data_IF_735330968437
#
_entry.id   IF_735330968437
#
_cell.length_a   1.000
_cell.length_b   1.000
_cell.length_c   1.000
_cell.angle_alpha   90.00
_cell.angle_beta   90.00
_cell.angle_gamma   90.00
#
_symmetry.space_group_name_H-M   'P 1'
#
loop_
_entity.id
_entity.type
_entity.pdbx_description
1 polymer ?
#
# COMPACT_ATOMS: atom_id res chain seq x y z
N UNK A 1 -1.13 -2.06 39.98
CA UNK A 1 -1.16 -3.28 39.50
C UNK A 1 0.60 -3.09 39.10
N UNK A 2 1.26 -3.31 39.41
CA UNK A 2 2.48 -3.44 38.30
C UNK A 2 2.72 -4.12 37.40
N UNK A 3 3.31 -4.60 36.23
CA UNK A 3 3.78 -5.19 35.08
C UNK A 3 4.97 -5.42 35.01
N UNK A 4 6.27 -6.49 35.24
CA UNK A 4 7.38 -6.89 34.76
C UNK A 4 6.99 -7.18 33.61
N UNK A 5 7.71 -7.15 32.11
CA UNK A 5 7.88 -7.75 30.83
C UNK A 5 9.42 -7.29 30.76
N UNK A 6 9.44 -8.67 30.55
CA UNK A 6 10.92 -8.83 30.02
C UNK A 6 11.03 -9.31 28.64
N UNK A 7 11.87 -8.74 27.69
CA UNK A 7 11.72 -8.71 26.24
C UNK A 7 13.04 -9.77 26.09
N UNK A 8 12.67 -11.03 25.84
CA UNK A 8 13.59 -12.11 25.63
C UNK A 8 14.33 -11.88 24.14
N UNK A 9 13.94 -11.85 22.97
CA UNK A 9 14.21 -11.55 21.98
C UNK A 9 13.54 -10.42 20.83
N UNK A 10 14.25 -9.78 20.08
CA UNK A 10 14.06 -8.84 19.19
C UNK A 10 14.47 -9.46 17.75
N UNK A 11 13.13 -9.13 16.76
CA UNK A 11 13.21 -9.73 15.41
C UNK A 11 12.55 -8.82 14.71
N UNK A 12 13.49 -8.50 13.48
CA UNK A 12 13.07 -7.45 12.31
C UNK A 12 12.85 -8.00 10.75
N UNK A 13 11.80 -7.95 10.81
CA UNK A 13 10.93 -7.92 9.11
C UNK A 13 10.97 -6.93 8.43
N UNK A 14 10.89 -6.31 6.83
CA UNK A 14 10.68 -5.55 5.93
C UNK A 14 9.08 -5.23 6.27
N UNK A 15 9.30 -3.87 5.91
CA UNK A 15 7.77 -3.28 5.95
C UNK A 15 6.97 -3.55 5.01
N UNK A 16 5.92 -3.69 4.94
CA UNK A 16 4.83 -4.83 4.44
C UNK A 16 4.99 -6.03 4.07
N UNK A 17 6.00 -6.68 4.35
CA UNK A 17 6.06 -8.08 4.33
C UNK A 17 5.31 -9.21 5.56
N UNK A 18 5.02 -8.44 6.99
CA UNK A 18 4.14 -9.28 8.23
C UNK A 18 2.68 -8.90 7.42
N UNK A 19 2.47 -8.18 6.66
CA UNK A 19 0.91 -8.19 6.32
C UNK A 19 0.72 -8.83 5.03
N UNK A 20 1.78 -9.81 4.17
CA UNK A 20 1.32 -10.40 3.44
C UNK A 20 2.02 -11.65 4.08
N UNK A 21 2.86 -12.04 5.04
CA UNK A 21 3.13 -13.24 5.70
C UNK A 21 2.18 -14.35 5.82
N UNK A 22 1.05 -14.53 5.85
CA UNK A 22 0.00 -15.79 5.78
C UNK A 22 0.27 -16.23 4.42
N UNK A 23 0.60 -15.40 3.23
CA UNK A 23 0.31 -15.35 1.68
C UNK A 23 1.46 -15.88 1.60
N UNK A 24 3.14 -15.62 2.38
CA UNK A 24 4.12 -16.20 1.93
C UNK A 24 4.21 -17.43 0.93
N UNK A 25 3.55 -18.14 2.05
CA UNK A 25 3.65 -20.22 1.88
C UNK A 25 3.29 -20.33 0.39
N UNK A 26 2.03 -19.62 0.03
CA UNK A 26 1.39 -19.90 -1.11
C UNK A 26 2.30 -19.18 -2.31
N UNK A 27 2.97 -18.11 -2.16
CA UNK A 27 3.57 -17.20 -3.62
C UNK A 27 4.58 -18.64 -4.28
N UNK A 28 4.42 -18.25 -5.42
CA UNK A 28 5.38 -19.24 -6.14
C UNK A 28 5.86 -18.23 -7.27
N UNK A 29 7.19 -18.27 -7.87
CA UNK A 29 7.82 -17.57 -8.74
C UNK A 29 7.97 -15.93 -8.00
N UNK A 30 8.07 -14.97 -8.89
CA UNK A 30 8.55 -13.83 -8.53
C UNK A 30 6.87 -12.79 -8.15
N UNK A 31 7.23 -11.96 -7.47
CA UNK A 31 6.09 -11.10 -7.03
C UNK A 31 6.59 -9.88 -6.45
N UNK A 32 5.73 -8.62 -6.63
CA UNK A 32 6.08 -7.81 -5.69
C UNK A 32 4.91 -7.35 -4.62
N UNK A 33 5.45 -6.79 -4.16
CA UNK A 33 4.96 -6.33 -2.47
C UNK A 33 4.99 -4.62 -2.54
N UNK A 34 3.30 -3.77 -2.82
CA UNK A 34 4.16 -2.30 -2.31
C UNK A 34 2.73 -2.30 -1.22
N UNK A 35 3.46 -1.59 -0.26
CA UNK A 35 2.69 -1.05 0.98
C UNK A 35 2.74 0.12 0.52
N UNK A 36 1.76 0.57 0.75
CA UNK A 36 1.18 2.43 0.46
C UNK A 36 0.82 2.82 1.49
N UNK A 37 1.60 3.62 2.13
CA UNK A 37 1.19 4.44 3.44
C UNK A 37 0.94 5.47 2.94
N UNK A 38 0.59 6.39 3.98
CA UNK A 38 0.53 8.21 4.45
C UNK A 38 1.32 8.93 3.45
N UNK A 39 3.02 8.56 3.98
CA UNK A 39 3.98 9.04 3.70
C UNK A 39 4.52 8.56 2.60
N UNK A 40 4.74 7.21 2.56
CA UNK A 40 5.32 6.48 1.97
C UNK A 40 4.87 5.48 0.88
N UNK A 41 5.61 4.72 -0.05
CA UNK A 41 5.36 3.40 -0.21
C UNK A 41 6.46 2.69 -0.45
N UNK A 42 6.38 1.50 0.00
CA UNK A 42 7.49 0.46 0.38
C UNK A 42 7.19 -0.45 -0.61
N UNK A 43 8.13 -1.03 -1.43
CA UNK A 43 8.26 -1.35 -2.17
C UNK A 43 9.24 -2.99 -1.92
N UNK A 44 8.77 -4.20 -2.09
CA UNK A 44 9.26 -5.53 -2.09
C UNK A 44 9.05 -6.67 -2.81
N UNK A 45 10.44 -7.23 -3.26
CA UNK A 45 10.70 -7.99 -4.15
C UNK A 45 10.39 -9.44 -3.74
N UNK A 46 9.87 -10.05 -4.34
CA UNK A 46 9.64 -11.66 -3.82
C UNK A 46 9.66 -12.55 -4.61
N UNK A 47 10.41 -13.80 -3.91
CA UNK A 47 10.59 -15.18 -5.39
C UNK A 47 10.16 -15.72 -4.01
N UNK A 48 9.34 -16.92 -4.44
CA UNK A 48 8.80 -17.92 -4.24
C UNK A 48 8.44 -17.74 -1.94
N UNK A 49 7.92 -16.58 -1.83
CA UNK A 49 7.56 -16.25 -0.97
C UNK A 49 8.38 -15.78 0.22
N UNK A 50 9.97 -15.65 -0.52
CA UNK A 50 11.12 -15.26 0.20
C UNK A 50 11.32 -13.44 -0.11
N UNK A 51 11.46 -12.56 0.97
CA UNK A 51 11.99 -11.36 0.59
C UNK A 51 13.40 -11.37 -0.41
N UNK A 52 13.84 -10.73 -1.47
CA UNK A 52 14.98 -10.58 -2.02
C UNK A 52 15.96 -9.51 -1.23
N UNK A 53 16.54 -10.13 -0.39
CA UNK A 53 18.27 -8.85 -0.29
C UNK A 53 18.84 -7.95 -1.15
N UNK A 54 18.97 -6.54 -0.71
CA UNK A 54 18.80 -5.29 -1.57
C UNK A 54 18.00 -5.19 -3.20
N UNK A 55 16.96 -5.86 -2.66
CA UNK A 55 15.37 -5.39 -3.43
C UNK A 55 14.33 -4.72 -2.75
N UNK A 56 14.44 -3.94 -1.73
CA UNK A 56 13.60 -3.32 -1.48
C UNK A 56 13.84 -1.61 -1.12
N UNK A 57 12.73 -1.02 -1.59
CA UNK A 57 12.83 -0.01 -1.61
C UNK A 57 11.49 0.52 -0.87
N UNK A 58 12.24 2.38 -0.64
CA UNK A 58 11.20 3.25 -0.13
C UNK A 58 11.44 4.30 -1.10
N UNK A 59 9.77 4.79 -1.48
CA UNK A 59 9.75 5.72 -1.90
C UNK A 59 8.96 6.97 -1.43
N UNK A 60 8.89 8.39 -1.58
CA UNK A 60 8.32 9.39 -1.11
C UNK A 60 6.84 9.37 -1.71
N UNK A 61 6.07 8.52 -2.06
CA UNK A 61 5.10 8.38 -2.54
C UNK A 61 3.89 7.73 -2.24
N UNK A 62 3.53 8.34 -0.94
CA UNK A 62 2.18 7.93 -0.16
C UNK A 62 1.11 8.80 -0.39
N UNK A 63 0.01 8.30 0.15
CA UNK A 63 -1.24 8.77 -0.12
C UNK A 63 -1.40 10.35 0.02
N UNK A 64 -0.53 10.91 1.01
CA UNK A 64 -0.43 12.18 1.40
C UNK A 64 -0.12 13.42 0.44
N UNK A 65 1.21 12.78 -0.94
CA UNK A 65 0.91 13.76 -1.54
C UNK A 65 0.37 13.63 -3.09
N UNK A 66 -0.70 13.10 -2.91
CA UNK A 66 -1.69 12.99 -3.63
C UNK A 66 -2.85 14.02 -3.26
N UNK A 67 -3.20 13.69 -1.70
CA UNK A 67 -3.82 14.69 -0.90
C UNK A 67 -3.24 16.01 -1.95
N UNK A 68 -2.29 16.47 -1.32
CA UNK A 68 -1.15 17.99 -1.55
C UNK A 68 -1.37 18.30 -3.20
N UNK A 69 -1.45 17.28 -4.14
CA UNK A 69 -1.82 17.47 -5.67
C UNK A 69 -3.01 17.65 -5.61
N UNK A 70 -4.07 17.68 -5.07
CA UNK A 70 -5.65 17.89 -5.14
C UNK A 70 -5.81 19.56 -5.28
N UNK A 71 -5.05 19.28 -3.31
CA UNK A 71 -5.31 21.16 -2.90
C UNK A 71 -4.74 21.85 -3.73
N UNK A 72 -3.63 21.63 -4.51
CA UNK A 72 -2.86 22.72 -5.20
C UNK A 72 -3.66 23.13 -6.72
N UNK A 73 -3.91 21.64 -7.23
CA UNK A 73 -5.33 22.24 -8.50
C UNK A 73 -6.22 22.70 -7.71
N UNK A 74 -7.10 22.81 -6.93
CA UNK A 74 -7.83 23.30 -6.39
C UNK A 74 -7.66 24.91 -6.22
N UNK A 75 -6.54 25.13 -5.56
CA UNK A 75 -6.15 26.28 -5.48
C UNK A 75 -6.14 27.20 -6.79
N UNK A 76 -4.91 26.53 -7.91
CA UNK A 76 -4.66 27.04 -9.26
C UNK A 76 -6.39 27.19 -9.99
N UNK A 77 -7.20 26.51 -10.00
CA UNK A 77 -8.40 26.47 -10.42
C UNK A 77 -9.49 27.02 -10.41
N UNK A 78 -9.70 26.83 -8.60
CA UNK A 78 -10.81 27.25 -8.67
C UNK A 78 -10.85 28.24 -6.92
N UNK A 79 -9.24 28.98 -6.80
CA UNK A 79 -9.14 29.72 -6.15
C UNK A 79 -9.83 29.82 -5.06
N UNK A 80 -10.30 28.10 -4.39
CA UNK A 80 -10.39 27.67 -2.91
C UNK A 80 -9.79 27.04 -2.63
N UNK A 81 -9.69 26.53 -1.33
CA UNK A 81 -9.50 24.87 -0.31
C UNK A 81 -10.38 23.97 -0.71
N UNK A 82 -10.18 22.79 -0.52
CA UNK A 82 -10.71 22.07 -0.20
C UNK A 82 -10.34 20.61 1.12
N UNK A 83 -11.32 20.78 1.59
CA UNK A 83 -11.18 19.79 2.72
C UNK A 83 -10.38 18.41 2.88
N UNK A 84 -9.47 18.40 3.53
CA UNK A 84 -8.47 17.29 3.62
C UNK A 84 -9.94 15.91 3.79
N UNK A 85 -10.53 15.82 4.82
CA UNK A 85 -11.70 14.46 4.35
C UNK A 85 -12.55 14.06 3.82
N UNK A 86 -13.01 15.58 2.27
CA UNK A 86 -13.54 15.00 1.35
C UNK A 86 -12.80 14.60 0.49
N UNK A 87 -11.74 15.17 0.18
CA UNK A 87 -10.78 14.46 -0.38
C UNK A 87 -10.47 13.12 -0.35
N UNK A 88 -10.20 12.75 1.02
CA UNK A 88 -9.93 11.36 1.57
C UNK A 88 -11.58 10.40 1.33
N UNK A 89 -12.65 10.78 1.38
CA UNK A 89 -13.66 10.04 1.28
C UNK A 89 -13.69 10.20 -0.41
N UNK A 90 -13.60 11.09 -1.48
CA UNK A 90 -13.19 10.55 -2.80
C UNK A 90 -12.47 9.43 -3.07
N UNK A 91 -10.80 9.70 -2.51
CA UNK A 91 -9.67 8.64 -2.71
C UNK A 91 -10.74 7.07 -2.66
N UNK A 92 -10.93 6.73 -1.22
CA UNK A 92 -11.24 5.82 -0.70
C UNK A 92 -12.71 5.02 -1.18
N UNK A 93 -13.84 6.24 -1.54
CA UNK A 93 -14.51 5.33 -2.16
C UNK A 93 -15.31 5.67 -3.28
N UNK A 94 -14.47 6.95 -3.88
CA UNK A 94 -14.86 7.29 -5.62
C UNK A 94 -15.44 8.52 -5.08
N UNK A 95 -16.26 8.69 -4.66
CA UNK A 95 -16.71 9.80 -4.82
C UNK A 95 -17.42 10.19 -3.18
N UNK A 96 -18.15 11.75 -3.03
CA UNK A 96 -18.62 12.17 -2.06
C UNK A 96 -19.75 12.85 -2.10
N UNK A 97 -20.13 13.49 -1.18
CA UNK A 97 -21.64 14.69 -1.38
C UNK A 97 -21.14 16.06 -1.78
N UNK A 98 -20.52 16.46 -2.73
CA UNK A 98 -19.92 17.29 -3.65
C UNK A 98 -20.23 17.46 -4.84
N UNK A 99 -20.29 18.94 -5.39
CA UNK A 99 -20.19 19.40 -7.38
C UNK A 99 -19.37 18.09 -7.93
N UNK A 100 -20.29 17.89 -8.86
CA UNK A 100 -19.54 16.62 -9.67
C UNK A 100 -18.56 16.89 -10.56
N UNK A 101 -18.46 18.61 -10.98
CA UNK A 101 -16.99 19.24 -11.53
C UNK A 101 -15.84 18.95 -10.49
N UNK A 102 -15.94 18.91 -9.15
CA UNK A 102 -15.15 18.68 -7.95
C UNK A 102 -14.81 17.50 -8.18
N UNK A 103 -15.59 16.40 -8.11
CA UNK A 103 -15.41 15.16 -8.02
C UNK A 103 -14.50 14.41 -9.17
N UNK A 104 -14.93 15.57 -10.73
CA UNK A 104 -13.90 15.32 -11.62
C UNK A 104 -13.03 15.68 -11.47
N UNK A 105 -12.38 16.41 -10.80
CA UNK A 105 -11.25 16.81 -10.38
C UNK A 105 -10.13 16.30 -9.93
N UNK A 106 -10.87 15.75 -8.58
CA UNK A 106 -10.17 14.87 -7.74
C UNK A 106 -9.74 13.88 -8.18
N UNK A 107 -10.68 12.79 -9.04
CA UNK A 107 -10.58 11.60 -9.72
C UNK A 107 -9.74 12.03 -11.06
N UNK A 108 -9.43 13.02 -11.69
CA UNK A 108 -8.44 12.91 -12.94
C UNK A 108 -6.93 13.45 -11.88
N UNK A 109 -6.71 14.02 -10.72
CA UNK A 109 -5.89 13.73 -10.37
C UNK A 109 -5.17 12.24 -9.80
N UNK A 110 -6.46 11.75 -9.12
CA UNK A 110 -5.94 10.51 -8.23
C UNK A 110 -5.36 9.42 -9.15
N UNK A 111 -6.39 9.21 -10.27
CA UNK A 111 -6.00 8.63 -11.72
C UNK A 111 -4.64 8.84 -12.20
N UNK A 112 -3.77 10.25 -12.21
CA UNK A 112 -3.01 10.54 -12.99
C UNK A 112 -1.90 10.04 -11.42
N UNK A 113 -2.10 10.45 -10.55
CA UNK A 113 -1.16 9.69 -8.88
C UNK A 113 -1.26 8.21 -9.56
N UNK A 114 -2.26 7.48 -8.90
CA UNK A 114 -2.23 5.62 -9.62
C UNK A 114 -1.01 5.68 -10.86
N UNK A 115 -1.64 6.12 -12.03
CA UNK A 115 -0.70 5.80 -13.08
C UNK A 115 1.02 5.98 -12.54
N UNK A 116 1.33 7.18 -11.49
CA UNK A 116 2.51 7.27 -11.13
C UNK A 116 3.14 6.26 -10.08
N UNK A 117 2.04 5.50 -9.40
CA UNK A 117 2.77 4.73 -8.62
C UNK A 117 3.52 3.45 -9.39
N UNK A 118 2.46 2.81 -10.58
CA UNK A 118 2.36 1.99 -11.26
C UNK A 118 4.12 2.21 -12.51
N UNK A 119 4.03 3.65 -12.25
CA UNK A 119 5.51 3.68 -13.12
C UNK A 119 6.58 3.23 -12.50
N UNK A 120 6.79 3.77 -10.85
CA UNK A 120 7.53 3.47 -9.97
C UNK A 120 7.81 2.00 -9.39
N UNK A 121 6.47 1.58 -9.94
CA UNK A 121 6.47 -0.19 -9.62
C UNK A 121 7.40 -1.04 -11.05
N UNK A 122 6.95 -0.35 -11.96
CA UNK A 122 7.86 -0.89 -13.14
C UNK A 122 9.64 -0.44 -13.00
N UNK A 123 9.71 1.01 -12.54
CA UNK A 123 10.96 1.14 -12.23
C UNK A 123 11.44 0.53 -11.19
N UNK A 124 11.18 -0.41 -10.30
CA UNK A 124 11.55 -1.12 -9.31
C UNK A 124 11.24 -2.74 -9.85
N UNK A 125 11.23 -2.79 -11.46
CA UNK A 125 11.51 -4.19 -11.83
C UNK A 125 10.19 -4.64 -12.03
N UNK A 126 8.60 -3.74 -11.48
CA UNK A 126 7.67 -4.89 -11.97
C UNK A 126 6.76 -5.36 -13.37
N UNK A 127 6.82 -6.17 -13.59
CA UNK A 127 5.94 -6.74 -15.39
C UNK A 127 4.95 -7.59 -14.49
N UNK A 128 3.67 -6.66 -15.05
CA UNK A 128 2.41 -7.18 -14.75
C UNK A 128 1.80 -8.10 -15.79
N UNK A 129 2.43 -8.50 -16.95
CA UNK A 129 2.57 -9.92 -16.95
C UNK A 129 2.83 -11.40 -16.46
N UNK A 130 3.99 -10.87 -15.90
CA UNK A 130 4.59 -11.95 -15.62
C UNK A 130 4.13 -12.14 -13.48
N UNK A 131 4.58 -10.96 -13.35
CA UNK A 131 4.04 -11.19 -11.80
C UNK A 131 2.95 -10.77 -11.16
N UNK A 132 2.73 -11.50 -10.10
CA UNK A 132 1.77 -10.77 -9.14
C UNK A 132 1.79 -9.64 -8.19
N UNK A 133 1.25 -8.73 -8.11
CA UNK A 133 1.14 -7.64 -7.32
C UNK A 133 0.37 -7.28 -5.93
N UNK A 134 1.15 -7.89 -4.90
CA UNK A 134 0.28 -7.67 -3.53
C UNK A 134 -0.09 -6.37 -3.04
N UNK A 135 -0.65 -5.58 -2.76
CA UNK A 135 -1.23 -4.29 -2.56
C UNK A 135 -1.48 -3.81 -1.11
N UNK A 136 -0.45 -3.64 -0.06
CA UNK A 136 -1.28 -3.32 1.33
C UNK A 136 -0.68 -1.79 1.70
N UNK A 137 -1.38 -1.67 3.22
CA UNK A 137 -1.35 -0.24 3.53
C UNK A 137 -2.59 0.53 2.90
N UNK A 138 -2.91 1.63 4.10
CA UNK A 138 -4.62 2.83 3.29
C UNK A 138 -4.52 3.26 1.62
N UNK A 139 -3.10 3.01 1.52
CA UNK A 139 -3.57 3.80 -0.45
C UNK A 139 -3.80 2.44 -0.91
N UNK A 140 -3.81 1.07 -0.45
CA UNK A 140 -4.99 0.35 -1.77
C UNK A 140 -6.18 0.41 -1.91
N UNK A 141 -7.29 1.00 -1.07
CA UNK A 141 -8.38 1.57 -1.43
C UNK A 141 -8.08 2.70 -2.90
N UNK A 142 -7.20 3.34 -2.85
CA UNK A 142 -6.51 4.23 -4.17
C UNK A 142 -6.67 3.84 -5.14
N UNK A 143 -5.60 2.77 -5.05
CA UNK A 143 -5.32 1.88 -6.24
C UNK A 143 -6.37 1.17 -7.09
N UNK A 144 -7.16 0.86 -5.92
CA UNK A 144 -8.67 -0.03 -6.16
C UNK A 144 -9.31 0.84 -7.46
N UNK A 145 -9.81 2.25 -6.76
CA UNK A 145 -10.75 2.94 -7.37
C UNK A 145 -9.86 3.62 -8.47
N UNK A 146 -8.94 3.79 -8.60
CA UNK A 146 -8.62 4.26 -9.76
C UNK A 146 -7.10 3.75 -10.90
N UNK A 147 -7.08 2.52 -10.25
CA UNK A 147 -6.38 2.02 -11.16
C UNK A 147 -7.12 1.28 -12.65
N UNK A 148 -6.61 0.47 -13.49
CA UNK A 148 -7.03 0.05 -14.82
C UNK A 148 -6.13 -1.61 -14.34
N UNK A 149 -5.30 -2.12 -13.42
CA UNK A 149 -4.37 -3.19 -13.34
C UNK A 149 -6.24 -4.09 -13.43
N UNK A 150 -5.68 -5.63 -14.41
CA UNK A 150 -6.08 -6.58 -14.27
C UNK A 150 -6.70 -7.36 -12.59
N UNK A 151 -7.60 -7.57 -12.36
CA UNK A 151 -7.35 -7.95 -11.01
C UNK A 151 -6.96 -9.51 -10.92
N UNK A 152 -7.02 -10.21 -11.72
CA UNK A 152 -6.62 -11.39 -11.89
C UNK A 152 -4.61 -11.33 -11.39
N UNK A 153 -3.87 -10.32 -11.70
CA UNK A 153 -2.65 -10.00 -11.23
C UNK A 153 -2.40 -9.02 -10.06
N UNK A 154 -3.39 -8.85 -9.36
CA UNK A 154 -3.47 -7.85 -8.12
C UNK A 154 -4.00 -8.66 -7.11
N UNK A 155 -3.51 -8.52 -5.86
CA UNK A 155 -4.24 -8.76 -4.74
C UNK A 155 -4.06 -7.48 -3.35
N UNK A 156 -5.66 -7.45 -3.45
CA UNK A 156 -5.51 -6.25 -2.65
C UNK A 156 -5.53 -6.53 -0.97
N UNK A 157 -4.75 -6.30 0.05
CA UNK A 157 -5.27 -6.86 1.87
C UNK A 157 -5.61 -6.01 2.49
N UNK A 158 -6.84 -6.06 2.29
CA UNK A 158 -8.14 -4.39 2.73
C UNK A 158 -7.73 -4.65 4.41
N UNK A 159 -7.52 -5.85 5.42
CA UNK A 159 -7.69 -5.52 6.43
C UNK A 159 -6.36 -4.74 7.24
N UNK A 160 -6.88 -3.25 7.53
CA UNK A 160 -6.07 -3.06 8.52
C UNK A 160 -5.08 -3.49 9.34
N UNK A 161 -5.41 -4.42 10.23
CA UNK A 161 -4.57 -4.95 10.81
C UNK A 161 -3.89 -6.23 10.28
N UNK A 162 -4.12 -6.38 9.42
CA UNK A 162 -3.14 -7.40 8.28
C UNK A 162 -1.37 -7.38 9.09
N UNK A 163 -1.03 -6.13 9.25
CA UNK A 163 0.55 -5.97 9.44
C UNK A 163 0.81 -6.65 11.12
N UNK A 164 -0.31 -6.49 11.79
CA UNK A 164 -0.68 -6.92 13.66
C UNK A 164 -0.39 -8.11 13.94
N UNK A 165 -1.37 -9.14 12.79
CA UNK A 165 -2.03 -10.22 12.76
C UNK A 165 -0.39 -10.91 12.13
N UNK A 166 -0.07 -10.26 11.26
CA UNK A 166 1.18 -11.04 10.21
C UNK A 166 2.53 -10.87 11.50
N UNK A 167 3.07 -10.10 12.16
CA UNK A 167 3.79 -10.59 13.14
C UNK A 167 3.11 -11.40 14.36
N UNK A 168 2.05 -11.38 14.89
CA UNK A 168 2.00 -12.47 15.47
C UNK A 168 2.06 -14.01 14.58
N UNK A 169 1.37 -14.03 13.24
CA UNK A 169 1.65 -15.20 12.74
C UNK A 169 3.42 -15.52 12.70
N UNK A 170 3.76 -14.82 12.50
CA UNK A 170 5.45 -14.83 12.09
C UNK A 170 6.28 -15.39 13.51
N UNK A 171 5.72 -14.94 14.43
CA UNK A 171 6.10 -15.19 16.22
C UNK A 171 5.59 -16.40 16.61
N UNK A 172 4.46 -17.12 16.27
CA UNK A 172 3.75 -18.24 16.60
C UNK A 172 5.21 -19.38 15.82
N UNK A 173 5.29 -18.94 14.80
CA UNK A 173 5.85 -19.99 13.37
C UNK A 173 7.20 -20.27 13.98
N UNK A 174 7.86 -18.80 14.72
CA UNK A 174 9.23 -19.63 15.45
C UNK A 174 8.80 -20.09 16.88
N UNK A 175 8.01 -19.76 17.49
CA UNK A 175 7.91 -20.79 18.92
C UNK A 175 6.96 -21.79 18.38
N UNK A 176 6.60 -22.33 17.42
CA UNK A 176 6.46 -23.72 17.32
C UNK A 176 7.24 -24.35 16.23
N UNK A 177 8.55 -23.70 16.27
CA UNK A 177 9.62 -24.86 15.71
C UNK A 177 10.70 -25.08 16.60
N UNK A 178 10.08 -24.57 17.58
CA UNK A 178 11.22 -24.88 18.74
C UNK A 178 11.16 -26.07 19.82
N UNK A 179 9.88 -26.76 19.35
CA UNK A 179 9.74 -28.45 19.80
C UNK A 179 9.86 -29.52 19.71
#
# INVERSE_FOLDING_TARGET
MDYHITIAEVRIYPQGYAAIAEFASTMKGVNLVADIGNGTMNVLYMVNGRPQNGKMYTEKFGTYQCTLAIREMFMQRCAREINDAIIEEVLCTGTAAIPAADIKIIRMIAKEYVDGIFRRLREHGYDEGTMMLYITGGGGCLVKHFSKVSADRVKFVDDICAAAKGYEYLAELQLGGKG
#
